data_IF_828305804288
#
_entry.id   IF_828305804288
#
_cell.length_a   1.000
_cell.length_b   1.000
_cell.length_c   1.000
_cell.angle_alpha   90.00
_cell.angle_beta   90.00
_cell.angle_gamma   90.00
#
_symmetry.space_group_name_H-M   'P 1'
#
loop_
_entity.id
_entity.type
_entity.pdbx_description
1 polymer ?
#
# COMPACT_ATOMS: atom_id res chain seq x y z
N UNK A 1 1.76 2.93 -5.59
CA UNK A 1 0.63 1.55 -5.78
C UNK A 1 1.68 0.34 -4.53
N UNK A 2 1.45 0.68 -3.64
CA UNK A 2 1.94 -0.68 -2.21
C UNK A 2 1.41 -1.86 -2.47
N UNK A 3 2.45 -2.53 -2.15
CA UNK A 3 1.99 -3.99 -2.30
C UNK A 3 2.33 -5.07 -0.59
N UNK A 4 1.18 -5.33 -0.09
CA UNK A 4 0.74 -5.94 0.89
C UNK A 4 0.93 -7.43 0.81
N UNK A 5 1.70 -8.09 1.60
CA UNK A 5 2.48 -9.48 1.90
C UNK A 5 2.03 -10.26 3.06
N UNK A 6 1.13 -11.42 2.91
CA UNK A 6 1.00 -12.06 4.32
C UNK A 6 2.03 -13.50 4.63
N UNK A 7 2.66 -13.26 5.50
CA UNK A 7 3.04 -15.05 5.74
C UNK A 7 2.78 -15.02 7.25
N UNK A 8 1.81 -16.62 7.25
CA UNK A 8 1.46 -17.11 8.65
C UNK A 8 2.73 -17.91 8.57
N UNK A 9 2.87 -17.71 10.08
CA UNK A 9 3.77 -18.72 11.06
C UNK A 9 2.60 -18.68 11.95
N UNK A 10 2.12 -19.74 12.54
CA UNK A 10 1.87 -20.16 14.05
C UNK A 10 2.56 -19.89 15.07
N UNK A 11 2.40 -18.99 15.65
CA UNK A 11 3.54 -19.24 17.15
C UNK A 11 2.19 -18.24 17.66
N UNK A 12 2.17 -19.63 18.57
CA UNK A 12 1.52 -19.04 20.26
C UNK A 12 1.93 -18.36 20.97
N UNK A 13 1.63 -17.15 21.28
CA UNK A 13 2.13 -15.87 22.44
C UNK A 13 2.22 -14.90 21.94
N UNK A 14 1.00 -14.31 22.97
CA UNK A 14 0.99 -12.52 23.11
C UNK A 14 -0.05 -12.21 22.05
N UNK A 15 -0.57 -11.65 22.01
CA UNK A 15 -1.36 -10.22 21.79
C UNK A 15 -0.52 -9.00 21.39
N UNK A 16 0.61 -9.28 20.58
CA UNK A 16 1.27 -8.07 19.38
C UNK A 16 1.22 -8.40 18.05
N UNK A 17 0.17 -7.54 17.50
CA UNK A 17 0.60 -7.70 16.36
C UNK A 17 1.97 -7.04 15.42
N UNK A 18 2.83 -7.80 14.87
CA UNK A 18 4.28 -7.76 14.53
C UNK A 18 3.77 -7.25 12.99
N UNK A 19 3.98 -5.82 12.91
CA UNK A 19 3.78 -4.96 11.55
C UNK A 19 5.14 -5.23 10.80
N UNK A 20 5.60 -5.69 10.79
CA UNK A 20 6.95 -5.79 9.62
C UNK A 20 6.91 -4.98 7.90
N UNK A 21 7.89 -3.98 8.13
CA UNK A 21 8.33 -3.62 6.95
C UNK A 21 9.90 -4.38 6.19
N UNK A 22 9.00 -4.74 4.72
CA UNK A 22 10.49 -4.96 3.79
C UNK A 22 10.64 -4.12 2.63
N UNK A 23 11.40 -3.18 3.07
CA UNK A 23 11.24 -2.40 1.55
C UNK A 23 12.22 -2.45 0.94
N UNK A 24 12.44 -2.07 -0.42
CA UNK A 24 12.63 -1.96 -2.02
C UNK A 24 12.20 -2.89 -2.69
N UNK A 25 11.30 -2.67 -3.68
CA UNK A 25 11.14 -3.45 -5.04
C UNK A 25 11.74 -2.13 -6.20
N UNK A 26 12.63 -2.48 -6.71
CA UNK A 26 13.53 -1.91 -8.07
C UNK A 26 12.30 -1.82 -9.37
N UNK A 27 11.07 -1.16 -9.55
CA UNK A 27 10.09 -0.80 -10.30
C UNK A 27 8.84 -0.78 -10.10
N UNK A 28 8.06 -0.15 -10.04
CA UNK A 28 6.75 -0.35 -9.71
C UNK A 28 5.80 -1.61 -9.42
N UNK A 29 5.15 -1.93 -8.79
CA UNK A 29 4.05 -2.69 -8.18
C UNK A 29 3.81 -4.36 -8.61
N UNK A 30 3.95 -4.44 -9.85
CA UNK A 30 4.25 -5.01 -10.37
C UNK A 30 5.34 -6.63 -9.84
N UNK A 31 6.76 -5.85 -9.91
CA UNK A 31 8.07 -6.58 -9.70
C UNK A 31 7.78 -6.92 -7.83
N UNK A 32 6.86 -6.08 -6.76
CA UNK A 32 6.82 -6.20 -5.65
C UNK A 32 5.91 -7.78 -5.74
N UNK A 33 4.96 -7.07 -6.33
CA UNK A 33 4.02 -8.38 -6.16
C UNK A 33 4.24 -9.97 -6.88
N UNK A 34 5.12 -9.62 -7.81
CA UNK A 34 6.26 -10.98 -8.28
C UNK A 34 6.60 -11.77 -7.06
N UNK A 35 7.70 -10.97 -6.54
CA UNK A 35 8.55 -11.34 -5.22
C UNK A 35 8.00 -11.68 -4.38
N UNK A 36 6.69 -11.55 -3.98
CA UNK A 36 5.74 -12.30 -2.79
C UNK A 36 4.68 -12.96 -2.95
N UNK A 37 4.90 -13.21 -4.38
CA UNK A 37 3.66 -14.31 -5.05
C UNK A 37 3.10 -15.53 -3.98
N UNK A 38 4.35 -16.00 -3.14
CA UNK A 38 3.99 -17.11 -2.18
C UNK A 38 3.59 -16.53 -0.86
N UNK A 39 2.91 -15.29 -0.75
CA UNK A 39 2.55 -14.76 0.12
C UNK A 39 1.15 -15.43 0.24
N UNK A 40 0.63 -16.18 1.43
CA UNK A 40 -0.76 -16.25 1.38
C UNK A 40 -1.83 -15.76 1.15
N UNK A 41 -1.71 -14.31 1.69
CA UNK A 41 -2.31 -13.43 0.96
C UNK A 41 -1.66 -12.71 0.56
N UNK A 42 -2.27 -11.85 -0.51
CA UNK A 42 -1.59 -10.24 -1.52
C UNK A 42 -2.26 -9.35 -1.71
N UNK A 43 -2.31 -8.19 -1.87
CA UNK A 43 -3.01 -6.84 -1.62
C UNK A 43 -1.76 -6.37 -2.70
N UNK A 44 -2.33 -5.02 -3.90
CA UNK A 44 -2.00 -4.01 -4.46
C UNK A 44 -2.82 -2.59 -3.98
N UNK A 45 -2.54 -2.14 -2.88
CA UNK A 45 -3.01 -1.00 -2.30
C UNK A 45 -2.58 0.57 -2.73
N UNK A 46 -3.03 1.33 -2.42
CA UNK A 46 -3.43 2.84 -2.76
C UNK A 46 -3.91 3.69 -1.42
N UNK A 47 -3.79 4.83 -1.07
CA UNK A 47 -4.63 5.44 -0.63
C UNK A 47 -5.81 5.29 -0.59
N UNK A 48 -6.21 5.53 -2.03
CA UNK A 48 -8.05 5.20 -2.30
C UNK A 48 -8.78 4.34 -1.84
N UNK A 49 -8.49 3.32 -1.41
CA UNK A 49 -8.70 1.69 -1.26
C UNK A 49 -8.51 1.05 0.22
N UNK A 50 -7.45 2.47 0.66
CA UNK A 50 -6.38 1.85 1.96
C UNK A 50 -7.29 1.26 2.78
N UNK A 51 -8.71 1.85 3.69
CA UNK A 51 -9.60 1.45 4.33
C UNK A 51 -10.41 -0.23 3.86
N UNK A 52 -10.81 -0.18 2.57
CA UNK A 52 -11.47 -0.90 2.61
C UNK A 52 -10.08 -2.60 2.29
N UNK A 53 -9.15 -2.03 1.93
CA UNK A 53 -7.92 -3.12 2.10
C UNK A 53 -7.51 -3.54 3.34
N UNK A 54 -7.42 -2.75 4.44
CA UNK A 54 -7.56 -3.21 6.10
C UNK A 54 -8.85 -3.47 6.19
N UNK A 55 -9.31 -3.32 5.92
CA UNK A 55 -11.25 -4.22 6.76
C UNK A 55 -10.84 -6.02 5.73
N UNK A 56 -10.38 -6.20 4.36
CA UNK A 56 -10.02 -7.21 4.12
C UNK A 56 -8.62 -7.59 4.37
N UNK A 57 -8.13 -6.92 4.83
CA UNK A 57 -7.16 -8.05 5.77
C UNK A 57 -7.14 -8.63 7.30
N UNK A 58 -7.91 -7.60 7.94
CA UNK A 58 -8.70 -8.07 9.31
C UNK A 58 -9.65 -9.59 8.86
N UNK A 59 -10.58 -9.34 7.81
CA UNK A 59 -11.82 -10.33 7.61
C UNK A 59 -10.98 -11.51 7.42
N UNK A 60 -9.88 -11.67 6.71
CA UNK A 60 -8.75 -12.31 6.68
C UNK A 60 -8.10 -12.63 7.85
N UNK A 61 -8.27 -12.61 8.75
CA UNK A 61 -7.23 -12.98 10.12
C UNK A 61 -6.29 -12.98 10.28
N UNK A 62 -5.36 -12.42 9.13
CA UNK A 62 -3.85 -12.06 9.21
C UNK A 62 -3.69 -11.45 10.62
N UNK A 63 -2.48 -12.72 11.15
CA UNK A 63 -1.45 -12.43 12.46
C UNK A 63 -0.26 -11.30 11.96
N UNK A 64 -0.15 -11.38 10.91
CA UNK A 64 1.37 -10.68 10.47
C UNK A 64 1.19 -10.19 8.90
N UNK A 65 1.21 -8.70 9.21
CA UNK A 65 0.98 -8.04 7.84
C UNK A 65 2.56 -7.11 7.43
N UNK A 66 3.30 -7.38 6.37
CA UNK A 66 4.14 -7.14 5.20
C UNK A 66 3.70 -5.95 4.43
N UNK A 67 4.29 -4.59 4.46
CA UNK A 67 4.23 -4.01 3.61
C UNK A 67 5.50 -3.75 2.69
N UNK A 68 5.43 -3.80 1.64
CA UNK A 68 6.55 -3.29 0.75
C UNK A 68 6.36 -2.53 -0.28
N UNK A 69 7.20 -1.40 -0.04
CA UNK A 69 7.55 -0.07 -0.46
C UNK A 69 7.76 -0.31 -1.74
N UNK A 70 7.22 0.02 -3.08
CA UNK A 70 7.07 -0.02 -4.81
C UNK A 70 7.85 1.24 -4.90
N UNK A 71 7.72 2.57 -4.03
CA UNK A 71 7.87 3.69 -4.93
C UNK A 71 9.45 4.49 -4.53
N UNK A 72 10.29 3.73 -3.61
CA UNK A 72 11.64 3.98 -3.38
C UNK A 72 12.68 3.50 -4.81
N UNK A 73 13.43 4.89 -4.91
CA UNK A 73 14.32 5.34 -6.33
C UNK A 73 15.10 6.35 -5.25
N UNK A 74 16.57 6.18 -5.80
CA UNK A 74 17.69 6.77 -5.89
C UNK A 74 17.85 8.09 -5.24
N UNK A 75 16.60 8.94 -6.34
CA UNK A 75 15.98 10.03 -6.56
C UNK A 75 14.76 10.62 -5.61
N UNK A 76 14.11 9.63 -4.70
CA UNK A 76 12.78 9.36 -4.77
C UNK A 76 12.11 8.89 -3.10
N UNK A 77 12.45 9.81 -2.11
CA UNK A 77 11.77 9.08 -0.96
C UNK A 77 10.78 7.70 -0.40
N UNK A 78 9.94 7.82 -1.92
CA UNK A 78 8.93 6.59 -1.78
C UNK A 78 7.51 7.03 -0.54
N UNK A 79 7.51 8.55 -0.29
CA UNK A 79 6.72 8.76 0.88
C UNK A 79 4.65 8.78 0.79
N UNK A 80 4.68 8.95 -0.53
CA UNK A 80 3.57 8.64 -1.39
C UNK A 80 2.93 6.93 -0.79
N UNK A 81 3.93 6.00 -0.65
CA UNK A 81 3.93 4.75 -0.81
C UNK A 81 3.53 4.13 1.08
N UNK A 82 4.68 5.33 1.65
CA UNK A 82 4.85 4.90 2.97
C UNK A 82 3.63 5.50 3.88
N UNK A 83 3.06 6.59 3.26
CA UNK A 83 1.49 7.29 4.03
C UNK A 83 0.52 6.09 3.57
N UNK A 84 0.30 5.47 2.77
CA UNK A 84 -0.68 4.66 2.37
C UNK A 84 -0.51 3.36 3.35
N UNK A 85 0.85 3.37 3.43
CA UNK A 85 1.23 2.00 4.16
C UNK A 85 1.19 2.02 6.08
N UNK A 86 1.52 3.32 6.31
CA UNK A 86 1.06 3.94 7.85
C UNK A 86 -0.73 4.28 7.67
N UNK A 87 -1.27 4.46 6.75
CA UNK A 87 -2.30 4.84 7.02
C UNK A 87 -3.13 4.13 7.46
N UNK A 88 -2.94 2.33 6.49
CA UNK A 88 -3.22 1.06 6.21
C UNK A 88 -3.15 0.26 7.91
N UNK A 89 -1.65 0.74 8.46
CA UNK A 89 -1.14 0.41 9.03
C UNK A 89 -2.41 0.50 10.52
N UNK A 90 -2.41 2.40 10.75
CA UNK A 90 -3.09 2.73 12.06
C UNK A 90 -4.26 2.33 11.88
N UNK A 91 -5.27 2.12 10.46
CA UNK A 91 -6.62 1.48 10.50
C UNK A 91 -6.66 0.32 11.39
N UNK A 92 -5.61 -1.00 11.07
CA UNK A 92 -5.41 -2.05 11.51
C UNK A 92 -5.11 -1.87 12.84
N UNK A 93 -4.49 -0.77 13.37
CA UNK A 93 -4.19 -1.08 15.26
C UNK A 93 -5.48 -0.44 15.78
N UNK A 94 -6.63 -0.09 14.65
CA UNK A 94 -7.88 0.57 15.29
C UNK A 94 -7.54 2.29 15.82
N UNK A 95 -6.26 2.69 15.55
CA UNK A 95 -6.31 4.14 15.98
C UNK A 95 -7.29 5.41 15.40
N UNK A 96 -7.22 5.94 15.66
CA UNK A 96 -8.24 7.20 15.37
C UNK A 96 -7.64 8.49 14.48
N UNK A 97 -6.62 7.83 13.33
CA UNK A 97 -5.57 8.86 12.80
C UNK A 97 -6.43 8.94 11.46
N UNK A 98 -6.76 10.82 11.46
CA UNK A 98 -7.28 11.61 10.46
C UNK A 98 -6.50 11.41 9.36
N UNK A 99 -7.45 10.61 8.23
CA UNK A 99 -6.95 10.59 6.70
C UNK A 99 -6.18 11.46 6.01
N UNK A 100 -6.57 12.72 5.98
CA UNK A 100 -6.18 13.93 5.38
C UNK A 100 -5.02 13.89 5.68
N UNK A 101 -4.16 13.78 6.82
CA UNK A 101 -2.91 13.77 7.16
C UNK A 101 -1.93 12.99 6.19
N UNK A 102 -2.51 12.24 6.08
CA UNK A 102 -2.06 11.13 5.15
C UNK A 102 -1.66 11.41 3.39
N UNK A 103 -3.26 11.74 3.51
CA UNK A 103 -3.25 12.77 1.83
C UNK A 103 -2.41 13.71 2.11
N UNK A 104 -2.22 14.87 2.20
CA UNK A 104 -0.99 15.86 2.66
C UNK A 104 0.27 14.99 2.67
N UNK A 105 0.45 13.80 3.18
CA UNK A 105 1.85 13.58 2.80
C UNK A 105 2.39 12.66 1.38
N UNK A 106 0.87 12.37 0.90
CA UNK A 106 1.12 12.41 -0.69
C UNK A 106 1.50 13.27 -1.27
N UNK A 107 0.72 14.42 -0.87
CA UNK A 107 0.96 16.36 -1.64
C UNK A 107 2.43 16.39 -1.91
N UNK A 108 3.03 16.37 -1.02
CA UNK A 108 3.69 17.05 0.15
C UNK A 108 5.30 15.91 -0.49
N UNK A 109 4.85 14.64 -0.93
CA UNK A 109 6.28 14.00 -1.17
C UNK A 109 6.42 14.64 -2.61
N UNK A 110 8.01 14.09 -2.14
CA UNK A 110 8.83 14.45 -3.84
C UNK A 110 8.02 14.16 -5.52
N UNK A 111 7.41 13.12 -5.26
CA UNK A 111 6.36 12.69 -6.48
C UNK A 111 5.33 13.58 -6.57
N UNK A 112 4.41 13.92 -5.41
CA UNK A 112 3.21 14.50 -5.49
C UNK A 112 3.96 16.25 -6.06
N UNK A 113 5.03 16.88 -5.56
CA UNK A 113 5.59 17.99 -6.16
C UNK A 113 5.82 18.23 -7.50
N UNK A 114 6.50 17.46 -7.50
CA UNK A 114 6.77 16.82 -9.19
C UNK A 114 5.51 17.29 -10.30
N UNK A 115 5.36 16.43 -9.85
CA UNK A 115 3.13 15.72 -10.55
C UNK A 115 2.18 17.47 -10.30
N UNK A 116 2.36 17.97 -9.25
CA UNK A 116 2.27 19.75 -9.52
C UNK A 116 2.69 20.63 -10.16
N UNK A 117 4.23 20.66 -9.78
CA UNK A 117 4.38 21.41 -11.10
C UNK A 117 4.69 21.17 -12.25
N UNK A 118 3.71 20.02 -12.76
CA UNK A 118 3.45 19.67 -14.46
C UNK A 118 5.08 19.32 -14.80
N UNK A 119 6.03 18.64 -14.16
CA UNK A 119 7.29 17.74 -14.66
C UNK A 119 6.99 16.69 -16.12
N UNK A 120 5.82 16.23 -15.44
CA UNK A 120 5.59 15.22 -16.78
C UNK A 120 4.14 15.15 -17.65
N UNK A 121 4.51 16.20 -18.14
CA UNK A 121 2.91 17.01 -19.83
C UNK A 121 1.84 15.73 -19.65
N UNK A 122 2.09 14.17 -19.74
CA UNK A 122 1.19 13.38 -19.94
C UNK A 122 0.41 12.73 -18.83
N UNK A 123 0.65 13.35 -17.56
CA UNK A 123 0.15 12.86 -16.40
C UNK A 123 -0.15 14.10 -15.72
N UNK A 124 -1.95 14.24 -15.64
CA UNK A 124 -2.64 15.44 -15.35
C UNK A 124 -2.57 16.05 -13.95
N UNK A 125 -2.38 17.03 -13.52
CA UNK A 125 -2.89 16.79 -11.95
C UNK A 125 -3.82 16.14 -11.36
N UNK A 126 -5.05 15.94 -12.19
CA UNK A 126 -6.24 15.63 -11.79
C UNK A 126 -6.14 13.71 -10.92
N UNK A 127 -5.11 13.44 -11.75
CA UNK A 127 -4.52 11.86 -10.65
C UNK A 127 -3.54 11.96 -10.08
N UNK A 128 -3.31 13.48 -9.51
CA UNK A 128 -2.51 13.34 -8.06
C UNK A 128 -3.46 13.56 -7.06
N UNK A 129 -4.66 14.77 -7.38
CA UNK A 129 -5.94 14.57 -6.93
C UNK A 129 -7.14 13.59 -6.05
N UNK A 130 -7.01 12.83 -7.56
CA UNK A 130 -7.05 11.20 -6.82
C UNK A 130 -5.99 10.51 -6.14
N UNK A 131 -5.03 10.45 -6.18
CA UNK A 131 -4.20 9.70 -5.67
C UNK A 131 -4.08 9.87 -4.04
N UNK A 132 -4.16 11.07 -4.00
CA UNK A 132 -4.26 11.64 -2.65
C UNK A 132 -6.20 12.15 -1.82
N UNK A 133 -6.78 10.90 -2.38
CA UNK A 133 -8.13 11.16 -2.14
C UNK A 133 -8.03 10.01 -1.00
N UNK A 134 -8.31 9.52 -0.01
CA UNK A 134 -8.18 8.10 1.11
C UNK A 134 -9.39 7.62 1.19
N UNK A 135 -9.29 6.82 1.09
CA UNK A 135 -11.16 5.74 0.92
C UNK A 135 -11.94 6.11 -0.06
N UNK A 136 -11.62 6.74 -1.17
CA UNK A 136 -12.66 6.54 -2.37
C UNK A 136 -13.68 5.38 -3.18
N UNK A 137 -12.37 4.69 -3.23
CA UNK A 137 -12.86 3.06 -3.05
C UNK A 137 -13.00 2.06 -1.99
N UNK A 138 -15.07 1.64 -2.17
CA UNK A 138 -14.78 0.21 -1.23
C UNK A 138 -14.62 -0.70 -1.40
N UNK A 139 -13.52 -1.31 -2.28
CA UNK A 139 -13.18 -2.38 -2.79
C UNK A 139 -11.15 -2.53 -2.20
N UNK A 140 -10.63 -4.22 -1.86
CA UNK A 140 -9.72 -4.18 -1.79
C UNK A 140 -9.02 -4.77 -2.98
N UNK A 141 -8.18 -4.43 -3.75
CA UNK A 141 -7.18 -4.94 -4.64
C UNK A 141 -6.29 -6.36 -4.45
N UNK A 142 -7.42 -7.43 -4.27
CA UNK A 142 -6.48 -8.94 -4.08
C UNK A 142 -5.89 -9.02 -5.42
N UNK A 143 -4.99 -9.88 -4.96
CA UNK A 143 -3.72 -10.52 -6.07
C UNK A 143 -4.30 -12.30 -5.95
N UNK A 144 -4.64 -12.70 -6.79
CA UNK A 144 -4.82 -14.27 -6.88
C UNK A 144 -3.66 -15.03 -8.20
N UNK A 145 -3.59 -16.36 -8.08
CA UNK A 145 -2.60 -16.97 -9.27
C UNK A 145 -4.16 -16.74 -9.75
N UNK A 146 -4.03 -17.20 -11.17
CA UNK A 146 -4.31 -17.85 -12.04
C UNK A 146 -3.62 -18.67 -13.15
N UNK A 147 -2.96 -19.82 -13.01
CA UNK A 147 -1.92 -20.55 -13.60
C UNK A 147 -0.86 -19.84 -13.29
N UNK A 148 0.05 -19.40 -14.42
CA UNK A 148 1.38 -18.52 -14.33
C UNK A 148 1.10 -17.02 -14.29
N UNK A 149 0.16 -16.90 -14.14
CA UNK A 149 -0.48 -15.28 -13.92
C UNK A 149 -0.93 -14.99 -12.61
N UNK A 150 -0.59 -13.22 -11.99
CA UNK A 150 -0.77 -12.97 -11.16
C UNK A 150 -1.73 -11.81 -11.56
N UNK A 151 -3.43 -11.83 -10.94
CA UNK A 151 -4.36 -10.99 -11.41
C UNK A 151 -4.98 -10.38 -10.04
N UNK A 152 -4.93 -8.93 -10.68
CA UNK A 152 -6.08 -8.28 -9.33
C UNK A 152 -7.43 -8.44 -9.78
N UNK A 153 -8.19 -8.23 -8.29
CA UNK A 153 -9.41 -8.60 -8.40
C UNK A 153 -9.80 -7.77 -7.13
#
# INVERSE_FOLDING_TARGET
MSTIGFKGTRSSRSNTSSYRWVGRALTAGVRGLQRFRQARQLYAASLVCARATAEAIRAAGAEEVCFVITGEWVDRDGDEDIACADYIESLLRGDQAAPEQFAQRVRDSDFGQRFAAGTWPNLPLADLELAAHPDLFGFAMQVRHEGEHLVIR
#
